data_IF_731269243088
#
_entry.id   IF_731269243088
#
_cell.length_a   1.000
_cell.length_b   1.000
_cell.length_c   1.000
_cell.angle_alpha   90.00
_cell.angle_beta   90.00
_cell.angle_gamma   90.00
#
_symmetry.space_group_name_H-M   'P 1'
#
loop_
_entity.id
_entity.type
_entity.pdbx_description
1 polymer ?
#
# COMPACT_ATOMS: atom_id res chain seq x y z
N UNK A 1 5.36 26.53 0.24
CA UNK A 1 4.68 25.23 -0.01
C UNK A 1 5.72 23.57 0.81
N UNK A 2 5.13 23.42 1.50
CA UNK A 2 5.75 22.16 2.11
C UNK A 2 5.93 20.95 1.20
N UNK A 3 6.90 20.87 0.18
CA UNK A 3 7.11 19.71 -1.02
C UNK A 3 6.48 18.40 0.11
N UNK A 4 5.14 17.64 -0.24
CA UNK A 4 4.66 16.01 -0.07
C UNK A 4 6.15 15.21 -0.58
N UNK A 5 6.31 14.60 0.85
CA UNK A 5 7.36 13.61 0.46
C UNK A 5 6.99 12.60 -0.47
N UNK A 6 6.76 12.04 -1.83
CA UNK A 6 6.49 10.81 -2.60
C UNK A 6 6.65 9.77 -1.32
N UNK A 7 5.74 8.88 -1.39
CA UNK A 7 5.50 7.87 -0.27
C UNK A 7 6.39 6.66 -0.82
N UNK A 8 6.30 6.70 -2.03
CA UNK A 8 7.52 5.52 -3.13
C UNK A 8 7.47 6.44 -4.53
N UNK A 9 8.59 6.11 -5.35
CA UNK A 9 8.98 6.46 -6.98
C UNK A 9 9.28 5.60 -7.65
N UNK A 10 8.43 5.53 -8.94
CA UNK A 10 9.15 4.38 -9.98
C UNK A 10 8.27 4.62 -11.30
N UNK A 11 8.19 3.61 -11.60
CA UNK A 11 7.42 3.60 -13.58
C UNK A 11 6.15 2.77 -13.23
N UNK A 12 5.49 3.55 -14.09
CA UNK A 12 4.23 3.12 -14.34
C UNK A 12 4.48 2.41 -15.99
N UNK A 13 4.97 1.01 -15.98
CA UNK A 13 4.57 0.15 -17.19
C UNK A 13 3.20 -0.05 -17.86
N UNK A 14 2.91 -0.14 -18.95
CA UNK A 14 2.00 -0.32 -20.25
C UNK A 14 2.39 -0.87 -21.32
N UNK A 15 2.35 -2.02 -21.58
CA UNK A 15 3.22 -2.57 -23.05
C UNK A 15 4.48 -2.10 -22.66
N UNK A 16 4.78 -1.81 -23.97
CA UNK A 16 5.96 -1.19 -23.69
C UNK A 16 6.39 0.08 -23.89
N UNK A 17 5.55 1.17 -23.46
CA UNK A 17 5.38 2.44 -22.70
C UNK A 17 5.70 2.12 -21.31
N UNK A 18 6.62 3.04 -20.70
CA UNK A 18 7.37 3.12 -19.29
C UNK A 18 7.70 4.74 -19.15
N UNK A 19 6.60 5.01 -17.91
CA UNK A 19 6.25 6.36 -17.21
C UNK A 19 6.90 6.55 -16.29
N UNK A 20 7.61 7.16 -15.69
CA UNK A 20 8.52 7.68 -14.63
C UNK A 20 7.07 8.54 -13.93
N UNK A 21 6.72 7.82 -12.41
CA UNK A 21 5.99 8.21 -11.57
C UNK A 21 5.99 8.29 -10.08
N UNK A 22 5.62 9.05 -9.34
CA UNK A 22 5.44 9.37 -7.62
C UNK A 22 3.97 8.89 -7.26
N UNK A 23 4.01 8.27 -6.60
CA UNK A 23 2.88 7.70 -5.69
C UNK A 23 3.26 8.24 -4.26
N UNK A 24 1.91 9.58 -4.09
CA UNK A 24 1.59 9.90 -3.27
C UNK A 24 0.51 9.73 -1.90
N UNK A 25 -0.03 9.44 -1.04
CA UNK A 25 -1.15 9.33 -0.46
C UNK A 25 -2.21 10.20 -0.23
N UNK A 26 -3.32 9.79 -1.19
CA UNK A 26 -4.57 11.29 -0.96
C UNK A 26 -4.78 11.57 0.42
N UNK A 27 -4.97 10.68 1.91
CA UNK A 27 -5.28 10.80 2.60
C UNK A 27 -4.14 11.33 3.64
N UNK A 28 -3.74 12.60 3.70
CA UNK A 28 -3.36 13.06 4.75
C UNK A 28 -3.73 12.52 5.86
N UNK A 29 -2.85 11.48 6.83
CA UNK A 29 -3.45 11.32 8.44
C UNK A 29 -2.98 12.27 8.91
N UNK A 30 -4.44 13.23 8.89
CA UNK A 30 -4.47 14.51 10.06
C UNK A 30 -3.70 14.55 11.11
N UNK A 31 -2.72 15.38 10.82
CA UNK A 31 -1.69 15.67 12.40
C UNK A 31 -1.63 15.08 13.06
N UNK A 32 -1.07 13.66 13.14
CA UNK A 32 -1.74 12.59 14.22
C UNK A 32 -0.73 12.92 15.20
N UNK A 33 -1.49 14.11 16.38
CA UNK A 33 -0.26 14.89 17.36
C UNK A 33 0.24 13.23 18.14
N UNK A 34 1.69 13.13 17.66
CA UNK A 34 2.23 12.26 18.27
C UNK A 34 2.92 12.66 19.85
N UNK A 35 1.99 11.97 20.79
CA UNK A 35 2.53 12.14 21.69
C UNK A 35 3.64 11.23 21.84
N UNK A 36 4.73 11.84 22.66
CA UNK A 36 6.00 11.19 23.10
C UNK A 36 5.78 11.17 24.47
N UNK A 37 6.20 9.81 24.68
CA UNK A 37 6.14 9.19 26.50
C UNK A 37 7.31 10.14 27.33
N UNK A 38 6.66 10.72 28.19
CA UNK A 38 7.65 11.53 28.81
C UNK A 38 7.80 10.99 30.56
N UNK A 39 8.91 10.85 31.44
CA UNK A 39 9.04 10.63 32.81
C UNK A 39 8.64 11.78 33.27
N UNK A 40 7.25 11.27 34.06
CA UNK A 40 6.26 12.54 35.01
C UNK A 40 7.21 13.27 35.38
N UNK A 41 8.21 13.03 36.43
CA UNK A 41 8.99 13.27 37.17
C UNK A 41 10.54 14.55 36.71
N UNK A 42 10.99 14.08 35.91
CA UNK A 42 12.16 14.12 35.36
C UNK A 42 11.55 15.55 33.97
N UNK A 43 10.73 15.09 33.18
CA UNK A 43 10.29 15.33 31.68
C UNK A 43 11.03 14.80 30.52
N UNK A 44 11.70 14.12 30.85
CA UNK A 44 12.70 13.31 30.06
C UNK A 44 12.01 12.09 28.95
N UNK A 45 12.09 12.39 28.06
CA UNK A 45 11.89 11.82 26.74
C UNK A 45 12.18 9.88 27.19
N UNK A 46 11.65 9.18 27.34
CA UNK A 46 11.54 7.81 27.56
C UNK A 46 12.49 7.51 26.26
N UNK A 47 12.74 6.19 26.51
CA UNK A 47 13.87 5.48 25.63
C UNK A 47 13.02 4.01 25.48
N UNK A 48 12.75 3.63 24.45
CA UNK A 48 12.08 1.80 24.54
C UNK A 48 12.77 0.92 24.32
N UNK A 49 13.29 -0.24 25.37
CA UNK A 49 14.20 -1.21 25.30
C UNK A 49 12.90 -2.54 24.96
N UNK A 50 13.55 -3.10 24.42
CA UNK A 50 13.52 -4.54 24.45
C UNK A 50 13.99 -5.60 25.48
N UNK A 51 13.66 -6.17 26.35
CA UNK A 51 14.43 -6.99 27.42
C UNK A 51 13.88 -8.43 27.73
N UNK A 52 15.02 -9.48 27.39
CA UNK A 52 14.80 -10.84 27.73
C UNK A 52 14.28 -11.39 29.04
N UNK A 53 12.65 -11.59 28.81
CA UNK A 53 12.33 -11.72 30.70
C UNK A 53 12.51 -12.90 31.46
N UNK A 54 13.54 -13.75 30.81
CA UNK A 54 14.49 -15.20 31.42
C UNK A 54 15.46 -14.53 31.65
N UNK A 55 16.00 -13.69 30.78
CA UNK A 55 17.66 -13.40 31.06
C UNK A 55 17.46 -11.91 32.13
N UNK A 56 16.75 -11.58 31.95
CA UNK A 56 15.98 -10.17 31.97
C UNK A 56 17.66 -9.15 31.90
N UNK A 57 17.98 -9.43 30.69
CA UNK A 57 18.87 -8.41 29.98
C UNK A 57 18.27 -7.54 28.24
N UNK A 58 18.55 -6.56 28.47
CA UNK A 58 18.44 -5.58 27.10
C UNK A 58 18.91 -6.64 26.28
N UNK A 59 17.89 -7.13 24.98
CA UNK A 59 18.49 -7.73 23.34
C UNK A 59 18.50 -6.75 22.76
N UNK A 60 19.30 -6.40 21.64
CA UNK A 60 20.05 -5.69 20.93
C UNK A 60 19.18 -6.00 19.78
N UNK A 61 19.85 -4.77 19.14
CA UNK A 61 18.62 -4.76 17.77
C UNK A 61 18.85 -6.24 16.62
N UNK A 62 20.21 -6.34 16.74
CA UNK A 62 20.54 -7.74 16.01
C UNK A 62 20.46 -8.75 16.39
N UNK A 63 20.22 -8.92 17.61
CA UNK A 63 20.11 -10.14 18.67
C UNK A 63 18.47 -10.54 18.51
N UNK A 64 17.58 -9.62 17.64
CA UNK A 64 16.31 -9.39 17.45
C UNK A 64 15.59 -10.07 16.44
N UNK A 65 15.13 -11.66 16.49
CA UNK A 65 14.45 -11.79 15.58
C UNK A 65 12.75 -11.86 15.57
N UNK A 66 12.35 -11.92 13.99
CA UNK A 66 10.96 -11.87 13.92
C UNK A 66 10.47 -13.73 14.50
N UNK A 67 9.43 -13.88 14.98
CA UNK A 67 8.74 -15.31 15.37
C UNK A 67 6.93 -14.82 14.70
N UNK A 68 6.44 -16.48 13.88
CA UNK A 68 5.29 -15.82 13.74
C UNK A 68 4.54 -17.25 14.48
N UNK A 69 3.83 -16.80 15.37
CA UNK A 69 3.42 -18.19 16.44
C UNK A 69 2.26 -19.38 15.66
N UNK A 70 2.48 -20.54 15.70
CA UNK A 70 1.73 -21.51 14.49
C UNK A 70 0.75 -22.36 15.42
N UNK A 71 0.87 -22.17 16.92
CA UNK A 71 0.27 -22.72 18.33
C UNK A 71 0.88 -22.37 19.69
N UNK A 72 0.08 -22.81 21.10
CA UNK A 72 1.41 -22.35 21.73
C UNK A 72 2.20 -22.72 21.82
N UNK A 73 3.22 -21.50 21.96
CA UNK A 73 4.85 -21.44 22.28
C UNK A 73 5.23 -21.65 21.08
N UNK A 74 4.95 -22.00 20.10
CA UNK A 74 5.60 -22.42 19.11
C UNK A 74 5.78 -21.43 17.89
N UNK A 75 6.89 -20.92 17.58
CA UNK A 75 7.21 -19.73 16.91
C UNK A 75 8.16 -20.07 15.17
N UNK A 76 7.85 -19.98 14.28
CA UNK A 76 8.32 -20.14 12.82
C UNK A 76 8.91 -19.13 13.06
N UNK A 77 9.92 -19.26 13.08
CA UNK A 77 11.35 -18.07 12.93
C UNK A 77 11.81 -17.44 11.46
N UNK A 78 11.12 -16.62 11.60
CA UNK A 78 11.09 -15.54 9.73
C UNK A 78 12.25 -14.83 9.28
N UNK A 79 13.60 -15.09 9.20
CA UNK A 79 14.71 -14.36 9.60
C UNK A 79 14.22 -13.59 8.50
N UNK A 80 15.29 -12.01 8.40
CA UNK A 80 15.08 -11.05 8.18
C UNK A 80 15.54 -11.35 6.39
N UNK A 81 16.36 -11.76 5.91
CA UNK A 81 16.72 -12.51 4.62
C UNK A 81 15.19 -13.12 4.21
N UNK A 82 15.24 -14.07 4.64
CA UNK A 82 13.81 -15.20 4.12
C UNK A 82 12.62 -14.13 3.85
N UNK A 83 12.15 -12.76 4.63
CA UNK A 83 11.27 -11.82 4.31
C UNK A 83 11.50 -11.28 3.19
N UNK A 84 12.70 -10.65 2.78
CA UNK A 84 13.50 -10.00 1.81
C UNK A 84 13.64 -10.76 0.09
N UNK A 85 13.51 -12.17 0.95
CA UNK A 85 13.78 -13.38 -0.54
C UNK A 85 12.45 -13.49 -1.05
N UNK A 86 11.86 -13.76 -0.17
CA UNK A 86 10.59 -14.03 0.00
C UNK A 86 9.63 -12.62 -1.05
N UNK A 87 10.10 -11.33 -0.76
CA UNK A 87 9.76 -10.29 -1.67
C UNK A 87 10.36 -10.11 -3.05
N UNK A 88 9.80 -10.68 -3.97
CA UNK A 88 10.23 -10.30 -5.52
C UNK A 88 11.38 -9.22 -5.34
N UNK A 89 12.53 -8.71 -5.95
CA UNK A 89 13.09 -8.42 -6.10
C UNK A 89 12.71 -6.98 -7.06
N UNK A 90 11.76 -5.80 -6.77
CA UNK A 90 11.59 -4.88 -7.39
C UNK A 90 11.58 -4.09 -7.73
N UNK A 91 11.76 -4.25 -9.30
CA UNK A 91 12.10 -2.82 -10.31
C UNK A 91 11.79 -2.07 -10.43
N UNK A 92 11.11 -1.77 -8.79
CA UNK A 92 10.04 0.23 -8.96
C UNK A 92 9.33 0.29 -9.84
N UNK A 93 8.49 -0.70 -9.77
CA UNK A 93 7.61 -0.81 -11.60
C UNK A 93 6.33 -1.37 -10.77
N UNK A 94 5.14 -0.55 -11.95
CA UNK A 94 3.64 -0.24 -11.26
C UNK A 94 3.63 -0.54 -12.66
N UNK A 95 3.74 -2.06 -12.82
CA UNK A 95 2.90 -3.14 -14.05
C UNK A 95 1.83 -3.64 -14.49
N UNK A 96 0.49 -2.55 -15.13
CA UNK A 96 -0.56 -3.00 -15.55
C UNK A 96 -0.11 -4.10 -16.47
N UNK A 97 -1.72 -4.99 -15.77
CA UNK A 97 -1.50 -6.42 -16.22
C UNK A 97 -3.05 -6.31 -17.38
N UNK A 98 -4.39 -5.70 -17.28
CA UNK A 98 -5.74 -5.37 -17.43
C UNK A 98 -6.21 -4.23 -17.37
N UNK A 99 -7.02 -3.88 -18.61
CA UNK A 99 -8.10 -2.79 -17.96
C UNK A 99 -9.50 -3.44 -17.68
N UNK A 100 -10.40 -2.50 -16.96
CA UNK A 100 -11.98 -2.88 -16.03
C UNK A 100 -12.66 -1.93 -16.76
N UNK A 101 -13.41 -1.59 -17.81
CA UNK A 101 -14.85 -0.55 -17.76
C UNK A 101 -15.00 -0.02 -16.01
N UNK A 102 -14.53 1.34 -16.05
CA UNK A 102 -15.23 1.57 -14.62
C UNK A 102 -16.34 1.76 -13.91
N UNK A 103 -17.24 1.27 -14.99
CA UNK A 103 -18.62 0.71 -14.21
C UNK A 103 -18.56 -0.60 -13.51
N UNK A 104 -18.12 -1.47 -13.90
CA UNK A 104 -17.97 -2.44 -13.63
C UNK A 104 -16.92 -3.20 -12.21
N UNK A 105 -16.28 -1.94 -12.34
CA UNK A 105 -15.45 -2.05 -10.37
C UNK A 105 -16.25 -1.92 -9.05
N UNK A 106 -16.29 -2.20 -8.87
CA UNK A 106 -16.87 -2.73 -7.24
C UNK A 106 -15.98 -2.16 -6.04
N UNK A 107 -16.41 -0.72 -6.00
CA UNK A 107 -15.15 0.01 -4.35
C UNK A 107 -15.59 -0.87 -3.73
N UNK A 108 -15.95 -2.05 -2.88
CA UNK A 108 -15.77 -3.05 -2.23
C UNK A 108 -14.61 -3.45 -2.28
N UNK A 109 -13.02 -3.52 -3.43
CA UNK A 109 -12.47 -4.16 -2.89
C UNK A 109 -11.35 -3.18 -3.19
N UNK A 110 -11.85 -1.68 -2.62
CA UNK A 110 -10.64 -0.74 -2.52
C UNK A 110 -10.12 -0.45 -1.04
N UNK A 111 -9.11 -0.22 -0.87
CA UNK A 111 -8.55 -0.13 0.18
C UNK A 111 -7.60 1.40 0.69
N UNK A 112 -6.53 1.95 0.39
CA UNK A 112 -5.88 3.02 0.55
C UNK A 112 -5.83 4.12 -0.68
N UNK A 113 -6.44 4.94 -1.00
CA UNK A 113 -6.18 6.14 -2.29
C UNK A 113 -4.60 6.44 -2.30
N UNK A 114 -4.50 6.54 -3.16
CA UNK A 114 -3.05 7.27 -3.60
C UNK A 114 -3.14 7.84 -4.86
N UNK A 115 -2.71 9.39 -4.93
CA UNK A 115 -2.39 9.98 -6.05
C UNK A 115 -1.18 9.48 -7.02
N UNK A 116 -1.03 9.21 -8.03
CA UNK A 116 0.12 8.70 -8.87
C UNK A 116 0.47 10.06 -10.14
N UNK A 117 1.64 10.83 -10.15
CA UNK A 117 1.86 12.29 -10.89
C UNK A 117 2.89 11.70 -11.03
N UNK A 118 3.73 12.13 -12.65
CA UNK A 118 4.69 12.03 -13.08
C UNK A 118 6.08 12.69 -12.38
N UNK A 119 6.57 12.00 -12.77
CA UNK A 119 8.07 12.24 -11.89
C UNK A 119 9.35 12.66 -12.52
N UNK A 120 8.95 14.08 -13.11
CA UNK A 120 10.16 14.63 -13.55
C UNK A 120 9.51 15.13 -15.44
N UNK A 121 10.57 15.96 -15.65
CA UNK A 121 9.82 16.77 -16.83
C UNK A 121 9.39 16.14 -18.01
N UNK A 122 10.40 15.19 -18.49
CA UNK A 122 10.37 14.21 -19.73
C UNK A 122 8.95 12.75 -19.39
N UNK A 123 8.75 12.98 -17.95
CA UNK A 123 7.36 12.19 -18.08
C UNK A 123 5.85 12.58 -18.34
N UNK A 124 6.37 13.86 -18.45
CA UNK A 124 4.79 14.87 -18.75
C UNK A 124 3.71 14.17 -19.71
N UNK A 125 4.30 14.71 -20.73
CA UNK A 125 3.76 13.75 -22.57
C UNK A 125 3.38 12.46 -22.12
N UNK A 126 4.43 11.33 -21.71
CA UNK A 126 4.03 10.12 -21.87
C UNK A 126 2.46 9.83 -20.48
N UNK A 127 3.11 10.37 -19.24
CA UNK A 127 1.62 10.81 -18.38
C UNK A 127 0.74 10.91 -19.11
N UNK A 128 0.42 12.06 -19.59
CA UNK A 128 -0.92 13.16 -20.43
C UNK A 128 -1.58 11.76 -21.14
N UNK A 129 -0.53 11.51 -21.99
CA UNK A 129 -1.71 10.15 -22.89
C UNK A 129 -1.36 9.17 -22.82
N UNK A 130 -0.95 8.64 -21.70
CA UNK A 130 -1.59 7.32 -20.64
C UNK A 130 -3.17 7.79 -20.40
N UNK A 131 -3.13 8.92 -19.24
CA UNK A 131 -4.04 9.62 -18.65
C UNK A 131 -5.41 9.68 -19.30
N UNK A 132 -5.00 10.14 -21.03
CA UNK A 132 -5.91 10.76 -21.37
C UNK A 132 -6.50 9.66 -22.10
N UNK A 133 -5.93 8.00 -22.59
CA UNK A 133 -6.27 6.75 -23.28
C UNK A 133 -7.37 6.80 -22.18
N UNK A 134 -7.11 6.14 -20.62
CA UNK A 134 -7.65 5.87 -20.16
C UNK A 134 -9.26 6.66 -19.68
N UNK A 135 -9.20 7.77 -19.55
CA UNK A 135 -10.09 8.77 -19.70
C UNK A 135 -10.94 8.65 -20.89
N UNK A 136 -10.66 8.57 -22.31
CA UNK A 136 -11.17 8.41 -23.01
C UNK A 136 -12.10 7.16 -23.34
N UNK A 137 -11.36 6.34 -22.83
CA UNK A 137 -11.49 4.73 -22.98
C UNK A 137 -12.53 4.39 -21.49
N UNK A 138 -12.89 5.14 -21.04
CA UNK A 138 -13.75 5.12 -19.46
C UNK A 138 -12.80 3.75 -18.89
N UNK A 139 -11.66 3.30 -18.99
CA UNK A 139 -11.45 2.24 -18.20
C UNK A 139 -10.55 2.42 -16.79
N UNK A 140 -10.30 1.52 -15.87
CA UNK A 140 -9.37 1.76 -14.78
C UNK A 140 -8.39 0.53 -15.37
N UNK A 141 -7.45 0.97 -14.55
CA UNK A 141 -6.28 -0.31 -15.74
C UNK A 141 -5.54 -1.29 -13.84
N UNK A 142 -5.70 -2.23 -14.16
CA UNK A 142 -5.28 -3.06 -13.14
C UNK A 142 -3.81 -3.23 -12.85
N UNK A 143 -3.08 -2.88 -11.93
CA UNK A 143 -1.66 -3.10 -11.65
C UNK A 143 -1.42 -3.66 -10.76
N UNK A 144 -0.21 -4.13 -10.90
CA UNK A 144 0.35 -4.58 -9.57
C UNK A 144 2.23 -3.92 -9.15
N UNK A 145 2.81 -3.91 -8.30
CA UNK A 145 3.49 -3.51 -7.79
C UNK A 145 3.84 -4.00 -6.11
N UNK A 146 5.58 -4.02 -5.86
CA UNK A 146 5.60 -3.68 -4.59
C UNK A 146 6.16 -2.64 -4.00
N UNK A 147 5.29 -2.33 -3.11
CA UNK A 147 4.87 -1.24 -2.32
C UNK A 147 5.37 -1.82 -0.51
N UNK A 148 5.85 -0.91 -0.12
CA UNK A 148 6.22 -0.59 1.09
C UNK A 148 6.73 -2.72 1.75
N UNK A 149 7.48 -3.26 0.97
CA UNK A 149 7.94 -4.05 1.19
C UNK A 149 6.97 -5.54 1.01
N UNK A 150 5.78 -5.51 0.46
CA UNK A 150 4.65 -6.45 -0.04
C UNK A 150 4.20 -5.68 -1.54
N UNK A 151 3.59 -7.42 -1.88
CA UNK A 151 2.99 -7.10 -3.34
C UNK A 151 1.63 -6.81 -3.25
N UNK A 152 1.17 -5.79 -3.65
CA UNK A 152 0.12 -4.48 -3.89
C UNK A 152 -0.32 -4.98 -5.50
N UNK A 153 -2.00 -4.94 -5.55
CA UNK A 153 -2.48 -4.97 -6.63
C UNK A 153 -3.49 -3.59 -6.36
N UNK A 154 -3.38 -2.45 -7.75
CA UNK A 154 -3.77 -1.39 -7.41
C UNK A 154 -4.82 -1.00 -8.86
N UNK A 155 -6.12 -0.21 -8.54
CA UNK A 155 -6.50 0.07 -9.63
C UNK A 155 -6.04 1.95 -10.13
N UNK A 156 -5.77 1.73 -11.48
CA UNK A 156 -5.08 3.04 -11.84
C UNK A 156 -6.36 3.46 -12.61
N UNK A 157 -6.84 4.59 -12.38
CA UNK A 157 -7.97 5.73 -13.01
C UNK A 157 -7.48 7.18 -13.57
N UNK A 158 -8.01 7.61 -14.47
CA UNK A 158 -7.71 8.88 -14.29
C UNK A 158 -8.51 9.73 -13.54
N UNK A 159 -8.03 11.06 -13.10
CA UNK A 159 -8.78 11.57 -12.04
C UNK A 159 -7.71 13.05 -12.10
N UNK A 160 -8.83 13.76 -12.42
CA UNK A 160 -8.10 15.32 -12.45
C UNK A 160 -7.19 15.85 -13.54
N UNK A 161 -5.71 16.28 -13.35
CA UNK A 161 -5.07 16.24 -14.33
C UNK A 161 -4.10 14.74 -13.64
N UNK A 162 -4.51 14.53 -12.68
CA UNK A 162 -3.21 13.28 -12.49
C UNK A 162 -4.43 11.98 -12.45
N UNK A 163 -3.45 11.09 -12.20
CA UNK A 163 -3.84 9.17 -11.85
C UNK A 163 -4.60 9.28 -10.28
N UNK A 164 -5.49 8.57 -9.73
CA UNK A 164 -5.59 7.93 -8.95
C UNK A 164 -5.72 6.22 -8.75
N UNK A 165 -4.84 6.07 -7.91
CA UNK A 165 -4.36 4.39 -7.24
C UNK A 165 -4.72 3.76 -6.23
N UNK A 166 -5.74 3.55 -5.81
CA UNK A 166 -6.36 2.69 -4.79
C UNK A 166 -5.98 1.42 -4.59
N UNK A 167 -4.59 0.93 -3.62
CA UNK A 167 -4.72 -0.41 -3.32
C UNK A 167 -6.01 -1.26 -3.89
N UNK A 168 -5.70 -2.68 -3.79
CA UNK A 168 -7.15 -3.55 -3.51
C UNK A 168 -6.67 -4.48 -2.50
N UNK A 169 -8.00 -5.01 -2.25
CA UNK A 169 -7.73 -5.76 -1.17
C UNK A 169 -8.24 -7.57 -1.95
N UNK A 170 -7.91 -8.34 -1.54
CA UNK A 170 -8.03 -9.78 -2.77
C UNK A 170 -9.37 -10.09 -2.03
N UNK A 171 -9.33 -11.04 -2.81
CA UNK A 171 -11.01 -11.77 -2.68
C UNK A 171 -11.36 -12.26 -1.11
N UNK A 172 -9.98 -12.86 -0.49
CA UNK A 172 -10.06 -13.95 0.73
C UNK A 172 -9.79 -12.46 1.89
N UNK A 173 -9.56 -11.30 1.76
CA UNK A 173 -9.45 -10.19 2.28
C UNK A 173 -10.89 -9.48 2.23
N UNK A 174 -12.17 -9.65 1.27
CA UNK A 174 -13.21 -9.09 1.25
C UNK A 174 -13.67 -10.38 1.72
N UNK A 175 -15.28 -9.61 2.65
CA UNK A 175 -15.81 -10.53 3.12
C UNK A 175 -16.87 -10.62 2.78
N UNK A 176 -17.97 -12.03 2.82
CA UNK A 176 -18.69 -12.30 1.59
C UNK A 176 -19.99 -11.46 1.72
N UNK A 177 -20.06 -11.26 0.62
CA UNK A 177 -21.63 -10.49 0.75
C UNK A 177 -23.10 -11.09 1.41
N UNK A 178 -22.88 -12.50 0.63
CA UNK A 178 -24.06 -13.40 1.35
C UNK A 178 -24.10 -13.52 2.76
N UNK A 179 -22.57 -14.02 3.56
CA UNK A 179 -22.55 -14.12 4.85
C UNK A 179 -23.20 -12.63 5.63
N UNK A 180 -22.82 -11.48 5.27
CA UNK A 180 -22.83 -10.36 5.54
C UNK A 180 -24.11 -9.61 5.58
N UNK A 181 -25.09 -10.46 4.51
CA UNK A 181 -26.47 -10.10 4.13
C UNK A 181 -27.53 -11.19 4.52
N UNK A 182 -27.00 -12.26 4.79
CA UNK A 182 -28.03 -13.45 5.08
C UNK A 182 -29.27 -12.90 5.56
N UNK A 183 -29.33 -12.35 6.71
CA UNK A 183 -30.65 -11.79 7.31
C UNK A 183 -31.55 -10.49 6.84
N UNK A 184 -31.11 -10.37 5.65
CA UNK A 184 -31.44 -9.01 5.05
C UNK A 184 -32.86 -9.49 4.22
N UNK A 185 -34.09 -9.24 4.49
CA UNK A 185 -34.96 -10.30 3.45
C UNK A 185 -35.81 -9.25 2.14
N UNK A 186 -35.47 -10.47 1.49
CA UNK A 186 -35.52 -9.43 -0.29
C UNK A 186 -37.01 -8.92 -0.07
N UNK A 187 -37.17 -7.52 -0.11
CA UNK A 187 -38.85 -7.41 -0.98
C UNK A 187 -38.96 -7.50 -1.88
N UNK A 188 -39.90 -7.97 -2.10
CA UNK A 188 -40.80 -8.38 -3.46
C UNK A 188 -41.16 -6.75 -3.92
N UNK A 189 -40.10 -6.48 -4.84
CA UNK A 189 -41.17 -5.35 -5.83
C UNK A 189 -41.62 -5.77 -6.71
#
# INVERSE_FOLDING_TARGET
MVAARANWKGYLKFGEISCPVALDTVARASERISFHTRNCDTGHRVRREFIDPVTEEPVEREDQIKGFEIGENRYVEVEADEIANAVPESKKLLAVSAFVPCSEIDTVFFDKPYYLAPSGKIADDAFAVIRDALRASKVGALAHAVLFRRYRALMVRAHGLGLVAPTLNFDYEVRSVTEAFDGIPKLKT
#
